data_IF_090359159495
#
_entry.id   IF_090359159495
#
_cell.length_a   1.000
_cell.length_b   1.000
_cell.length_c   1.000
_cell.angle_alpha   90.00
_cell.angle_beta   90.00
_cell.angle_gamma   90.00
#
_symmetry.space_group_name_H-M   'P 1'
#
loop_
_entity.id
_entity.type
_entity.pdbx_description
1 polymer ?
#
# COMPACT_ATOMS: atom_id res chain seq x y z
N UNK A 1 -2.96 11.69 18.47
CA UNK A 1 -2.22 10.95 16.44
C UNK A 1 -2.95 9.80 16.40
N UNK A 2 -3.53 9.72 15.16
CA UNK A 2 -4.42 9.04 14.72
C UNK A 2 -3.48 8.96 13.43
N UNK A 3 -3.15 7.49 12.73
CA UNK A 3 -1.92 7.14 12.21
C UNK A 3 -2.32 5.82 11.30
N UNK A 4 -2.88 5.39 9.75
CA UNK A 4 -2.86 4.55 8.87
C UNK A 4 -1.83 4.37 8.18
N UNK A 5 -1.31 2.95 7.99
CA UNK A 5 -0.41 2.56 6.62
C UNK A 5 -1.57 1.91 5.86
N UNK A 6 -1.16 1.95 4.70
CA UNK A 6 -1.60 0.86 3.09
C UNK A 6 -0.46 0.57 2.40
N UNK A 7 -0.79 -0.80 1.65
CA UNK A 7 0.35 -0.64 0.90
C UNK A 7 -0.17 -0.76 -0.84
N UNK A 8 -0.04 0.45 -1.38
CA UNK A 8 -0.24 0.77 -2.90
C UNK A 8 -0.15 -0.36 -3.64
N UNK A 9 -0.63 -0.51 -5.09
CA UNK A 9 -0.21 -0.76 -6.03
C UNK A 9 -0.53 0.51 -7.15
N UNK A 10 0.50 1.14 -8.09
CA UNK A 10 -0.15 2.66 -8.55
C UNK A 10 -0.38 2.42 -9.50
N UNK A 11 0.15 1.43 -10.94
CA UNK A 11 -0.09 1.21 -11.80
C UNK A 11 -0.73 -0.05 -12.51
N UNK A 12 -1.96 -0.36 -11.97
CA UNK A 12 -2.72 -1.52 -12.63
C UNK A 12 -3.26 -0.92 -13.41
N UNK A 13 -3.51 -2.05 -14.56
CA UNK A 13 -4.22 -1.99 -15.75
C UNK A 13 -5.58 -3.11 -15.01
N UNK A 14 -6.50 -2.91 -15.92
CA UNK A 14 -7.65 -3.33 -15.38
C UNK A 14 -8.03 -4.47 -15.26
N UNK A 15 -7.38 -5.51 -16.13
CA UNK A 15 -7.07 -6.98 -15.99
C UNK A 15 -6.57 -7.33 -14.18
N UNK A 16 -5.36 -6.67 -14.70
CA UNK A 16 -4.32 -6.48 -13.18
C UNK A 16 -5.46 -5.89 -11.92
N UNK A 17 -6.63 -5.24 -11.85
CA UNK A 17 -6.97 -4.72 -11.10
C UNK A 17 -8.47 -6.15 -10.64
N UNK A 18 -8.92 -6.76 -11.79
CA UNK A 18 -9.76 -7.84 -11.28
C UNK A 18 -8.94 -9.10 -10.78
N UNK A 19 -7.67 -9.28 -10.98
CA UNK A 19 -7.20 -10.32 -10.38
C UNK A 19 -6.62 -10.28 -9.37
N UNK A 20 -6.47 -9.10 -8.39
CA UNK A 20 -5.97 -8.51 -7.40
C UNK A 20 -7.27 -8.45 -6.31
N UNK A 21 -8.43 -8.06 -7.10
CA UNK A 21 -9.99 -8.05 -6.12
C UNK A 21 -10.22 -9.35 -6.15
N UNK A 22 -9.50 -11.01 -6.83
CA UNK A 22 -10.03 -11.82 -6.80
C UNK A 22 -9.20 -12.56 -5.61
N UNK A 23 -7.60 -12.17 -5.77
CA UNK A 23 -6.86 -12.43 -4.62
C UNK A 23 -6.65 -11.89 -3.33
N UNK A 24 -7.56 -10.55 -3.24
CA UNK A 24 -7.42 -10.00 -2.12
C UNK A 24 -8.73 -9.62 -1.93
N UNK A 25 -9.86 -9.68 -1.00
CA UNK A 25 -10.99 -9.22 -1.46
C UNK A 25 -11.22 -8.28 -0.81
N UNK A 26 -10.37 -7.89 0.13
CA UNK A 26 -9.99 -6.39 1.10
C UNK A 26 -9.43 -5.25 0.29
N UNK A 27 -9.48 -5.21 -1.19
CA UNK A 27 -8.73 -4.47 -1.42
C UNK A 27 -9.45 -3.22 -1.66
N UNK A 28 -9.54 -2.10 -1.81
CA UNK A 28 -9.91 -1.10 -1.76
C UNK A 28 -9.40 -0.33 -3.17
N UNK A 29 -10.12 0.08 -4.85
CA UNK A 29 -9.62 0.22 -5.98
C UNK A 29 -10.24 2.10 -6.19
N UNK A 30 -8.85 2.90 -6.60
CA UNK A 30 -9.24 3.78 -7.20
C UNK A 30 -8.54 3.84 -8.19
N UNK A 31 -9.29 5.61 -8.89
CA UNK A 31 -8.69 5.85 -9.89
C UNK A 31 -7.12 6.73 -9.60
N UNK A 32 -6.06 6.68 -10.38
CA UNK A 32 -4.82 7.37 -10.22
C UNK A 32 -5.29 8.79 -10.81
N UNK A 33 -5.37 9.96 -9.84
CA UNK A 33 -5.36 11.26 -10.37
C UNK A 33 -4.51 11.74 -10.88
N UNK A 34 -3.94 11.24 -12.22
CA UNK A 34 -2.84 11.80 -13.13
C UNK A 34 -2.37 10.90 -14.45
N UNK A 35 -3.38 8.99 -14.26
CA UNK A 35 -3.20 8.13 -15.43
C UNK A 35 -4.70 7.60 -15.64
N UNK A 36 -4.12 7.17 -16.55
CA UNK A 36 -5.33 6.32 -16.98
C UNK A 36 -5.48 4.60 -15.95
N UNK A 37 -4.80 4.85 -15.17
CA UNK A 37 -3.65 3.76 -14.21
C UNK A 37 -4.72 3.55 -13.15
N UNK A 38 -5.09 2.34 -12.64
CA UNK A 38 -5.71 1.99 -11.14
C UNK A 38 -4.74 1.84 -10.18
N UNK A 39 -5.30 2.56 -8.89
CA UNK A 39 -4.53 2.11 -7.66
C UNK A 39 -5.16 0.94 -6.99
N UNK A 40 -4.64 -0.52 -6.46
CA UNK A 40 -4.96 -0.85 -5.49
C UNK A 40 -4.64 -0.40 -4.71
N UNK A 41 -5.33 -0.34 -3.21
CA UNK A 41 -4.76 -0.13 -1.56
C UNK A 41 -5.45 -1.07 -1.12
N UNK A 42 -4.37 -1.70 0.03
CA UNK A 42 -4.49 -2.25 1.15
C UNK A 42 -3.93 -2.24 2.04
N UNK A 43 -5.29 -2.17 3.28
CA UNK A 43 -4.67 -1.46 4.44
C UNK A 43 -3.78 -2.78 5.29
N UNK A 44 -2.83 -1.91 5.70
CA UNK A 44 -2.15 -3.24 6.95
C UNK A 44 -2.26 -3.09 7.88
N UNK A 45 -3.15 -4.28 8.49
CA UNK A 45 -3.97 -3.75 9.76
C UNK A 45 -3.07 -5.39 10.41
N UNK A 46 -2.88 -6.15 9.68
CA UNK A 46 -1.90 -7.63 10.12
C UNK A 46 -1.08 -8.13 8.65
N UNK A 47 -0.26 -9.22 9.12
CA UNK A 47 0.61 -9.52 7.82
C UNK A 47 -0.05 -10.64 6.97
N UNK A 48 -1.81 -10.34 7.27
CA UNK A 48 -2.45 -11.72 6.15
C UNK A 48 -2.27 -11.71 4.37
N UNK A 49 -2.18 -10.32 4.23
CA UNK A 49 -2.13 -10.18 2.91
C UNK A 49 -0.73 -10.04 2.52
N UNK A 50 0.60 -10.42 3.09
CA UNK A 50 1.90 -9.87 2.88
C UNK A 50 2.45 -10.72 1.70
N UNK A 51 1.80 -12.71 1.39
CA UNK A 51 2.20 -13.36 0.45
C UNK A 51 1.46 -12.64 -0.54
N UNK A 52 0.40 -12.55 -0.72
CA UNK A 52 -0.77 -12.63 -1.73
C UNK A 52 0.18 -10.97 -2.29
N UNK A 53 0.22 -10.25 -1.88
CA UNK A 53 0.99 -8.45 -1.84
C UNK A 53 1.87 -9.25 -2.90
N UNK A 54 3.54 -9.92 -2.30
CA UNK A 54 4.50 -10.34 -2.67
C UNK A 54 4.10 -11.17 -4.40
N UNK A 55 3.37 -12.23 -4.18
CA UNK A 55 2.95 -12.95 -5.43
C UNK A 55 2.23 -12.56 -5.97
N UNK A 56 1.33 -11.47 -5.99
CA UNK A 56 0.48 -10.59 -7.47
C UNK A 56 2.01 -10.01 -7.72
N UNK A 57 2.55 -9.01 -6.92
CA UNK A 57 3.89 -8.37 -7.31
C UNK A 57 5.24 -9.24 -8.60
N UNK A 58 5.29 -10.06 -8.58
CA UNK A 58 6.08 -11.31 -8.57
C UNK A 58 5.56 -11.79 -10.12
N UNK A 59 4.25 -12.38 -10.11
CA UNK A 59 3.60 -12.63 -11.04
C UNK A 59 3.05 -11.95 -12.05
N UNK A 60 3.05 -10.26 -11.76
CA UNK A 60 2.99 -9.46 -12.98
C UNK A 60 4.46 -8.49 -13.45
N UNK A 61 5.17 -9.26 -12.35
CA UNK A 61 6.60 -8.21 -12.85
C UNK A 61 6.78 -7.04 -12.05
N UNK A 62 5.71 -6.44 -11.55
CA UNK A 62 5.65 -4.98 -11.06
C UNK A 62 7.11 -4.59 -10.40
N UNK A 63 7.31 -3.49 -10.56
CA UNK A 63 9.05 -2.96 -10.24
C UNK A 63 8.09 -2.57 -8.90
N UNK A 64 9.49 -2.22 -7.68
CA UNK A 64 9.51 -1.78 -6.45
C UNK A 64 8.95 -0.56 -6.63
N UNK A 65 9.02 0.59 -7.61
CA UNK A 65 8.44 1.76 -7.96
C UNK A 65 6.88 2.38 -8.20
N UNK A 66 6.37 0.89 -9.07
CA UNK A 66 5.05 0.80 -8.90
C UNK A 66 4.48 0.62 -8.02
N UNK A 67 4.55 0.02 -6.90
CA UNK A 67 4.02 0.59 -5.75
C UNK A 67 4.61 1.26 -4.32
N UNK A 68 4.25 1.42 -3.69
CA UNK A 68 4.46 2.00 -2.48
C UNK A 68 3.70 1.83 -1.02
N UNK A 69 4.35 2.20 0.09
CA UNK A 69 3.86 1.95 1.34
C UNK A 69 3.01 3.22 1.89
N UNK A 70 1.79 4.05 1.97
CA UNK A 70 1.27 4.68 2.36
C UNK A 70 1.14 5.19 3.35
N UNK A 71 1.62 5.89 4.43
CA UNK A 71 1.29 6.27 5.78
C UNK A 71 0.49 7.26 5.89
N UNK A 72 -0.11 7.61 6.52
CA UNK A 72 -1.48 8.75 6.80
C UNK A 72 -1.46 9.09 8.02
N UNK A 73 -0.79 10.41 8.49
CA UNK A 73 -0.51 10.79 10.20
C UNK A 73 -1.49 11.94 10.47
N UNK A 74 -2.54 12.08 11.41
CA UNK A 74 -2.96 13.31 11.92
C UNK A 74 -2.60 13.52 13.57
N UNK A 75 -2.25 14.36 13.50
CA UNK A 75 -2.12 14.98 14.82
C UNK A 75 -2.48 16.41 15.53
N UNK A 76 -3.46 16.29 16.18
CA UNK A 76 -3.44 18.13 17.23
C UNK A 76 -2.90 18.28 17.90
N UNK A 77 -1.71 17.77 18.36
CA UNK A 77 -0.90 17.90 19.36
C UNK A 77 0.53 17.51 18.05
N UNK A 78 1.57 18.11 19.19
CA UNK A 78 3.05 17.66 18.92
C UNK A 78 3.54 16.55 18.78
N UNK A 79 2.89 15.46 19.47
CA UNK A 79 3.51 14.24 19.81
C UNK A 79 3.69 13.11 18.23
N UNK A 80 5.08 13.36 17.89
CA UNK A 80 5.61 13.87 16.71
C UNK A 80 6.14 12.04 16.61
N UNK A 81 5.74 11.23 17.17
CA UNK A 81 6.27 9.78 17.16
C UNK A 81 5.02 8.63 16.77
N UNK A 82 5.46 7.86 15.50
CA UNK A 82 4.70 7.05 15.09
C UNK A 82 5.50 5.68 15.39
N UNK A 83 5.55 4.83 15.74
CA UNK A 83 5.94 3.33 15.68
C UNK A 83 5.29 2.47 14.12
N UNK A 84 6.03 2.30 13.51
CA UNK A 84 5.45 1.64 11.95
C UNK A 84 5.36 -0.01 13.02
N UNK A 85 4.26 -0.35 12.85
CA UNK A 85 3.90 -1.46 13.03
C UNK A 85 4.64 -3.00 12.15
N UNK A 86 4.69 -3.81 12.63
CA UNK A 86 5.66 -4.77 12.27
C UNK A 86 5.24 -5.18 10.88
N UNK A 87 4.26 -5.28 10.44
CA UNK A 87 3.49 -5.21 9.16
C UNK A 87 4.07 -4.49 8.01
N UNK A 88 4.39 -3.42 8.19
CA UNK A 88 5.01 -2.26 7.06
C UNK A 88 6.12 -2.23 7.36
N UNK A 89 7.13 -2.57 8.24
CA UNK A 89 8.57 -3.15 8.42
C UNK A 89 9.04 -4.10 7.74
N UNK A 90 7.88 -5.41 7.77
CA UNK A 90 7.94 -7.04 6.98
C UNK A 90 7.80 -6.46 5.43
N UNK A 91 6.86 -5.63 4.92
CA UNK A 91 6.88 -5.10 3.80
C UNK A 91 7.85 -4.09 2.85
N UNK A 92 8.36 -3.54 3.46
CA UNK A 92 9.11 -2.63 3.02
C UNK A 92 10.55 -3.74 3.11
N UNK A 93 11.10 -4.49 3.80
CA UNK A 93 11.87 -5.70 3.86
C UNK A 93 11.65 -6.39 2.48
N UNK A 94 10.48 -6.82 1.91
CA UNK A 94 9.96 -7.79 1.07
C UNK A 94 10.18 -6.93 -0.25
N UNK A 95 9.62 -6.08 0.02
CA UNK A 95 9.07 -5.46 -1.27
C UNK A 95 10.14 -4.38 -2.04
N UNK A 96 10.88 -3.48 -0.84
CA UNK A 96 11.98 -2.72 -1.14
C UNK A 96 11.27 -1.36 -1.97
N UNK A 97 10.07 -1.01 -1.50
CA UNK A 97 9.14 -0.10 -1.94
C UNK A 97 9.69 1.83 -1.46
N UNK A 98 8.85 2.63 -2.17
CA UNK A 98 8.98 3.96 -1.17
C UNK A 98 8.09 3.76 -0.29
N UNK A 99 8.56 4.74 0.62
CA UNK A 99 7.53 5.18 1.76
C UNK A 99 6.86 6.29 1.18
N UNK A 100 5.44 6.84 1.24
CA UNK A 100 5.60 7.60 1.15
C UNK A 100 4.43 8.36 2.39
N UNK A 101 4.79 9.48 2.96
CA UNK A 101 3.70 10.40 3.56
C UNK A 101 2.90 11.17 3.89
N UNK A 102 1.31 11.29 4.17
CA UNK A 102 0.91 12.23 4.18
C UNK A 102 0.89 13.07 6.09
N UNK A 103 1.12 13.90 6.13
CA UNK A 103 1.06 14.51 7.40
C UNK A 103 0.10 15.78 7.97
N UNK A 104 -0.88 15.44 8.76
CA UNK A 104 -2.33 16.71 8.95
C UNK A 104 -2.50 17.42 10.00
N UNK A 105 -2.57 18.61 10.62
CA UNK A 105 -2.79 18.89 11.99
C UNK A 105 -3.77 19.35 11.87
#
# INVERSE_FOLDING_TARGET
MYASASFRFLTLNEKQSKELITLIPTVEMGDHYESDYMVGCIKLIDNGNNEAIEKFRNLHSLKPTDCDIFVSITSEKRDEIWRAPKVVNNLINIVNCPLVFSYSC
#
